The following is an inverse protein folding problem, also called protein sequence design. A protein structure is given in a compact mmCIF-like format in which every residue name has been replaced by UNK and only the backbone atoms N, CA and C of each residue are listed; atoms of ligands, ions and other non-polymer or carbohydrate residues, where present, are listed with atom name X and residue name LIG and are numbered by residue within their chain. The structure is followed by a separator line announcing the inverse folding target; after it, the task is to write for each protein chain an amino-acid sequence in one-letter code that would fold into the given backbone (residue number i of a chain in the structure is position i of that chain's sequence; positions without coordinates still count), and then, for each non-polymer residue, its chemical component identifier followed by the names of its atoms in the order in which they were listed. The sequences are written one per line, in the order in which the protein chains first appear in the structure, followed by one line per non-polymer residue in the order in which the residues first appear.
data_IF_800505382777
#
_entry.id   IF_800505382777
#
_cell.length_a   1.000
_cell.length_b   1.000
_cell.length_c   1.000
_cell.angle_alpha   90.00
_cell.angle_beta   90.00
_cell.angle_gamma   90.00
#
_symmetry.space_group_name_H-M   'P 1'
#
loop_
_entity.id
_entity.type
_entity.pdbx_description
1 polymer ?
#
# COMPACT_ATOMS: atom_id res chain seq x y z
N UNK A 1 -15.76 -9.12 4.62
CA UNK A 1 -16.02 -8.79 3.11
C UNK A 1 -14.86 -8.48 2.22
N UNK A 2 -13.86 -7.92 1.83
CA UNK A 2 -13.33 -7.48 0.59
C UNK A 2 -12.14 -8.79 1.06
N UNK A 3 -11.78 -9.17 1.76
CA UNK A 3 -10.84 -10.62 1.58
C UNK A 3 -11.71 -11.57 1.22
N UNK A 4 -12.83 -11.73 0.91
CA UNK A 4 -13.50 -13.00 0.57
C UNK A 4 -14.03 -12.54 -0.47
N UNK A 5 -14.56 -10.99 -1.09
CA UNK A 5 -14.65 -10.64 -2.51
C UNK A 5 -13.53 -11.31 -3.18
N UNK A 6 -12.26 -10.52 -3.25
CA UNK A 6 -10.85 -10.79 -3.43
C UNK A 6 -10.80 -12.70 -3.74
N UNK A 7 -10.84 -13.54 -3.15
CA UNK A 7 -10.69 -14.80 -2.92
C UNK A 7 -12.08 -15.18 -4.24
N UNK A 8 -12.96 -14.65 -3.92
CA UNK A 8 -14.15 -15.33 -5.08
C UNK A 8 -13.42 -14.67 -6.36
N UNK A 9 -13.07 -13.45 -6.66
CA UNK A 9 -12.54 -13.04 -7.95
C UNK A 9 -11.55 -13.84 -8.28
N UNK A 10 -10.62 -14.27 -7.35
CA UNK A 10 -9.18 -14.70 -7.71
C UNK A 10 -9.43 -16.26 -8.28
N UNK A 11 -10.25 -17.22 -7.89
CA UNK A 11 -10.53 -18.45 -7.59
C UNK A 11 -11.13 -18.63 -8.98
N UNK A 12 -11.99 -17.14 -9.46
CA UNK A 12 -12.59 -17.10 -10.49
C UNK A 12 -14.23 -17.63 -10.34
N UNK A 13 -14.76 -18.26 -8.93
CA UNK A 13 -15.82 -18.27 -8.72
C UNK A 13 -16.90 -18.39 -9.13
N UNK A 14 -16.78 -16.86 -9.33
CA UNK A 14 -18.08 -16.15 -9.65
C UNK A 14 -18.33 -15.76 -11.10
N UNK A 15 -17.18 -16.26 -12.20
CA UNK A 15 -17.26 -16.59 -13.74
C UNK A 15 -17.62 -18.48 -13.89
N UNK A 16 -19.11 -18.38 -13.51
CA UNK A 16 -19.69 -19.63 -13.89
C UNK A 16 -19.94 -20.48 -15.54
N UNK A 17 -20.16 -19.45 -16.28
CA UNK A 17 -20.12 -20.03 -17.54
C UNK A 17 -19.32 -19.85 -18.53
N UNK A 18 -17.94 -19.71 -18.21
CA UNK A 18 -16.79 -19.63 -18.89
C UNK A 18 -16.76 -18.42 -19.97
N UNK A 19 -17.68 -17.41 -19.68
CA UNK A 19 -17.32 -16.31 -20.60
C UNK A 19 -16.50 -15.36 -19.89
N UNK A 20 -15.35 -15.07 -20.81
CA UNK A 20 -14.49 -14.25 -20.42
C UNK A 20 -14.54 -12.68 -19.70
N UNK A 21 -15.66 -12.05 -19.72
CA UNK A 21 -16.14 -10.61 -19.14
C UNK A 21 -16.97 -10.36 -18.17
N UNK A 22 -16.41 -11.08 -17.24
CA UNK A 22 -17.06 -10.73 -15.82
C UNK A 22 -16.76 -9.32 -15.35
N UNK A 23 -18.18 -8.45 -15.03
CA UNK A 23 -18.14 -7.21 -14.61
C UNK A 23 -18.78 -7.34 -13.16
N UNK A 24 -18.11 -6.50 -11.81
CA UNK A 24 -18.64 -6.02 -10.75
C UNK A 24 -19.19 -4.86 -10.52
N UNK A 25 -20.38 -4.44 -9.96
CA UNK A 25 -20.69 -3.22 -9.79
C UNK A 25 -20.94 -3.25 -8.17
N UNK A 26 -19.70 -2.05 -7.70
CA UNK A 26 -20.24 -1.75 -6.43
C UNK A 26 -20.71 -0.42 -5.86
N UNK A 27 -22.08 -0.87 -5.43
CA UNK A 27 -22.54 0.70 -4.43
C UNK A 27 -22.72 0.95 -3.05
N UNK A 28 -22.22 2.16 -3.20
CA UNK A 28 -21.68 2.05 -1.52
C UNK A 28 -21.11 3.90 -1.28
N UNK A 29 -20.84 3.93 -0.11
CA UNK A 29 -21.17 5.21 0.45
C UNK A 29 -19.52 5.84 -0.17
N UNK A 30 -19.39 7.37 -0.12
CA UNK A 30 -18.11 8.12 -0.47
C UNK A 30 -17.05 7.54 0.38
N UNK A 31 -17.52 7.46 1.61
CA UNK A 31 -16.10 6.75 2.68
C UNK A 31 -15.73 5.42 2.19
N UNK A 32 -16.90 4.71 2.05
CA UNK A 32 -16.52 3.17 2.14
C UNK A 32 -15.94 2.84 0.66
N UNK A 33 -16.06 3.79 -0.26
CA UNK A 33 -15.33 3.41 -1.74
C UNK A 33 -13.90 3.85 -1.82
N UNK A 34 -13.79 5.17 -0.95
CA UNK A 34 -12.31 5.62 -0.64
C UNK A 34 -11.64 4.44 0.21
N UNK A 35 -11.74 3.41 1.25
CA UNK A 35 -11.24 2.70 1.85
C UNK A 35 -11.58 1.28 0.99
N UNK A 36 -12.34 1.04 -0.32
CA UNK A 36 -11.79 0.15 -0.53
C UNK A 36 -11.08 0.33 -1.25
N UNK A 37 -10.96 1.40 -2.33
CA UNK A 37 -9.92 1.73 -3.22
C UNK A 37 -8.42 1.55 -2.36
N UNK A 38 -8.24 2.22 -1.43
CA UNK A 38 -7.17 2.61 -0.47
C UNK A 38 -6.71 0.78 -0.65
N UNK A 39 -7.46 0.18 0.58
CA UNK A 39 -7.30 -1.38 0.63
C UNK A 39 -6.85 -2.19 -0.74
N UNK A 40 -7.27 -1.86 -1.66
CA UNK A 40 -7.34 -2.06 -3.26
C UNK A 40 -5.82 -2.17 -3.83
N UNK A 41 -6.10 -0.73 -4.21
CA UNK A 41 -4.44 -0.75 -4.62
C UNK A 41 -2.99 -0.57 -3.32
N UNK A 42 -3.54 -0.72 -2.33
CA UNK A 42 -2.88 -0.83 -1.16
C UNK A 42 -2.11 0.56 -1.10
N UNK A 43 -3.13 1.67 -0.75
CA UNK A 43 -2.24 3.43 -0.87
C UNK A 43 -1.69 3.37 0.89
N UNK A 44 -1.28 4.46 1.33
CA UNK A 44 -0.68 4.78 2.41
C UNK A 44 -2.06 5.43 3.18
N UNK A 45 -2.10 5.41 4.32
CA UNK A 45 -2.90 6.72 5.24
C UNK A 45 -3.25 7.80 4.44
N UNK A 46 -1.83 8.48 4.26
CA UNK A 46 -2.14 9.73 3.85
C UNK A 46 -2.25 10.07 2.60
N UNK A 47 -2.08 8.92 1.75
CA UNK A 47 -2.55 9.20 0.48
C UNK A 47 -4.15 8.46 0.27
N UNK A 48 -4.53 8.04 1.01
CA UNK A 48 -5.85 8.19 1.59
C UNK A 48 -6.55 9.29 1.88
N UNK A 49 -5.95 10.17 2.67
CA UNK A 49 -6.92 11.36 3.42
C UNK A 49 -6.64 12.47 2.38
N UNK A 50 -5.71 12.31 1.53
CA UNK A 50 -6.00 13.38 0.50
C UNK A 50 -7.09 13.20 -0.90
N UNK A 51 -7.68 11.75 -0.75
CA UNK A 51 -8.67 11.39 -1.49
C UNK A 51 -10.10 12.01 -1.65
N UNK A 52 -10.65 12.42 -2.59
CA UNK A 52 -11.88 13.16 -2.48
C UNK A 52 -13.33 12.37 -2.65
N UNK A 53 -13.96 12.94 -1.48
CA UNK A 53 -15.32 11.97 -1.46
C UNK A 53 -15.85 11.77 -3.06
N UNK A 54 -16.09 10.44 -3.33
CA UNK A 54 -16.80 10.93 -5.01
C UNK A 54 -18.24 11.45 -4.38
N UNK A 55 -18.74 12.42 -5.67
CA UNK A 55 -20.01 12.97 -6.21
C UNK A 55 -20.94 12.04 -5.82
N UNK A 56 -22.50 12.23 -5.31
CA UNK A 56 -23.64 11.60 -5.34
C UNK A 56 -23.58 10.91 -7.14
N UNK A 57 -24.13 9.82 -7.12
CA UNK A 57 -23.67 8.54 -8.45
C UNK A 57 -22.39 8.76 -9.01
N UNK A 58 -21.34 9.17 -8.82
CA UNK A 58 -20.20 9.19 -9.59
C UNK A 58 -19.97 7.22 -9.66
N UNK A 59 -19.23 7.79 -10.96
CA UNK A 59 -18.83 6.03 -11.11
C UNK A 59 -17.28 5.99 -11.29
N UNK A 60 -16.56 5.31 -10.85
CA UNK A 60 -15.09 5.11 -10.88
C UNK A 60 -15.31 3.68 -11.69
N UNK A 61 -14.58 3.51 -12.78
CA UNK A 61 -13.96 2.02 -13.48
C UNK A 61 -13.22 1.59 -12.87
N UNK A 62 -12.61 0.61 -12.47
CA UNK A 62 -11.61 -0.36 -12.38
C UNK A 62 -11.71 -1.64 -13.34
N UNK A 63 -10.35 -0.95 -14.17
CA UNK A 63 -10.07 -2.09 -15.73
C UNK A 63 -9.10 -2.79 -15.40
N UNK A 64 -9.20 -4.41 -15.96
CA UNK A 64 -7.95 -4.96 -15.80
C UNK A 64 -6.68 -4.64 -17.29
N UNK A 65 -5.38 -4.23 -17.08
CA UNK A 65 -4.87 -3.82 -17.68
C UNK A 65 -4.41 -4.86 -18.69
N UNK A 66 -2.85 -4.74 -19.39
CA UNK A 66 -2.29 -5.77 -20.05
C UNK A 66 -1.88 -6.98 -19.40
N UNK A 67 -1.53 -6.62 -18.12
CA UNK A 67 -0.61 -7.29 -17.34
C UNK A 67 -1.87 -7.85 -16.68
N UNK A 68 -2.07 -7.83 -16.25
CA UNK A 68 -3.36 -8.83 -15.73
C UNK A 68 -3.83 -7.72 -13.90
N UNK A 69 -3.30 -6.65 -14.14
CA UNK A 69 -3.46 -6.13 -12.92
C UNK A 69 -4.74 -4.87 -13.11
N UNK A 70 -5.31 -4.89 -12.21
CA UNK A 70 -6.62 -3.62 -12.17
C UNK A 70 -5.96 -2.26 -11.95
N UNK A 71 -6.68 -0.92 -12.56
CA UNK A 71 -5.97 0.05 -13.30
C UNK A 71 -7.37 1.11 -13.21
N UNK A 72 -7.74 2.39 -12.25
CA UNK A 72 -8.23 3.26 -13.05
C UNK A 72 -8.18 4.05 -14.16
N UNK A 73 -6.46 4.74 -14.62
CA UNK A 73 -6.08 4.71 -15.61
C UNK A 73 -6.41 3.80 -17.29
N UNK A 74 -6.67 2.63 -16.85
CA UNK A 74 -7.20 2.25 -18.45
C UNK A 74 -8.69 2.96 -19.10
N UNK A 75 -9.33 3.56 -17.60
CA UNK A 75 -10.75 3.81 -18.35
C UNK A 75 -11.18 5.78 -17.89
N UNK A 76 -10.02 6.25 -17.15
CA UNK A 76 -10.29 7.67 -17.19
C UNK A 76 -8.36 8.30 -17.32
N UNK A 77 -8.55 9.77 -17.32
CA UNK A 77 -7.79 10.28 -17.93
C UNK A 77 -7.01 10.76 -16.57
N UNK A 78 -4.75 11.21 -16.61
CA UNK A 78 -4.33 11.74 -15.17
C UNK A 78 -5.24 12.95 -14.30
N UNK A 79 -5.95 14.11 -15.43
CA UNK A 79 -6.64 14.78 -14.97
C UNK A 79 -8.05 14.66 -13.96
N UNK A 80 -9.19 13.90 -14.18
CA UNK A 80 -10.09 12.85 -13.77
C UNK A 80 -9.25 12.58 -12.34
N UNK A 81 -7.87 12.00 -12.40
CA UNK A 81 -7.58 11.18 -10.57
C UNK A 81 -6.54 11.95 -10.13
N UNK A 82 -6.28 13.09 -10.62
CA UNK A 82 -5.39 14.55 -9.98
C UNK A 82 -7.09 15.07 -9.20
N UNK A 83 -8.06 15.35 -9.83
CA UNK A 83 -9.46 15.57 -9.44
C UNK A 83 -9.97 15.11 -8.01
N UNK A 84 -9.75 13.75 -8.40
CA UNK A 84 -9.98 12.85 -6.85
C UNK A 84 -8.75 12.89 -5.93
N UNK A 85 -7.82 13.58 -6.38
CA UNK A 85 -6.92 13.61 -5.08
C UNK A 85 -5.82 12.67 -5.04
N UNK A 86 -5.69 11.91 -5.86
CA UNK A 86 -4.45 11.17 -6.66
C UNK A 86 -3.07 11.66 -6.37
N UNK A 87 -2.19 11.72 -5.88
CA UNK A 87 -0.80 12.28 -5.95
C UNK A 87 -0.22 11.89 -7.36
N UNK A 88 1.22 12.38 -7.46
CA UNK A 88 1.59 11.86 -8.48
C UNK A 88 2.27 10.31 -8.64
N UNK A 89 2.14 9.98 -7.12
CA UNK A 89 2.92 8.78 -7.45
C UNK A 89 2.09 7.92 -7.28
N UNK A 90 0.91 8.15 -6.75
CA UNK A 90 -0.23 7.05 -7.04
C UNK A 90 -1.00 6.59 -8.40
N UNK A 91 -0.65 7.96 -9.35
CA UNK A 91 -1.00 7.95 -10.42
C UNK A 91 0.28 7.54 -11.35
N UNK A 92 1.95 7.51 -11.20
CA UNK A 92 2.62 6.66 -11.61
C UNK A 92 2.49 5.30 -11.60
N UNK A 93 1.80 4.66 -10.42
CA UNK A 93 1.47 3.39 -10.14
C UNK A 93 -0.03 3.08 -10.44
N UNK A 94 -0.93 3.65 -11.14
CA UNK A 94 -1.70 3.14 -12.64
C UNK A 94 -1.72 3.28 -13.72
N UNK A 95 -0.23 4.33 -13.67
CA UNK A 95 -0.27 4.24 -15.25
C UNK A 95 0.88 2.51 -14.99
N UNK A 96 1.88 1.99 -14.17
CA UNK A 96 2.15 0.96 -14.32
C UNK A 96 1.74 -0.16 -14.63
N UNK A 97 0.51 0.48 -14.07
CA UNK A 97 -0.77 -1.16 -13.86
C UNK A 97 -1.44 -1.26 -14.88
N UNK A 98 -1.44 -0.22 -15.39
CA UNK A 98 -2.34 -0.38 -16.98
C UNK A 98 -1.43 -1.06 -17.95
N UNK A 99 -0.09 -0.81 -17.96
CA UNK A 99 0.41 -1.16 -18.86
C UNK A 99 1.36 -2.23 -18.75
N UNK A 100 1.83 -2.59 -17.67
CA UNK A 100 2.72 -4.09 -16.96
C UNK A 100 2.81 -4.87 -17.96
N UNK A 101 3.54 -6.03 -18.15
CA UNK A 101 3.44 -7.12 -18.18
C UNK A 101 3.07 -8.06 -17.35
N UNK A 102 2.64 -9.13 -18.00
CA UNK A 102 2.19 -10.37 -16.38
C UNK A 102 3.50 -10.70 -15.91
N UNK A 103 4.39 -10.26 -15.37
CA UNK A 103 5.25 -10.90 -14.22
C UNK A 103 6.44 -9.69 -13.92
N UNK A 104 6.03 -8.45 -14.24
CA UNK A 104 6.73 -7.37 -14.39
C UNK A 104 6.47 -6.90 -12.73
N UNK A 105 7.46 -6.83 -12.00
CA UNK A 105 7.36 -6.79 -10.52
C UNK A 105 7.51 -4.78 -10.24
N UNK A 106 6.54 -4.45 -9.46
CA UNK A 106 6.68 -3.02 -9.27
C UNK A 106 7.89 -2.64 -7.68
N UNK A 107 9.16 -2.90 -7.93
CA UNK A 107 10.21 -3.04 -6.83
C UNK A 107 9.84 -1.58 -5.89
N UNK A 108 8.79 -0.41 -6.18
CA UNK A 108 8.65 0.50 -5.16
C UNK A 108 7.24 0.25 -4.24
N UNK A 109 6.79 -1.06 -4.28
CA UNK A 109 5.43 -1.36 -3.40
C UNK A 109 5.92 -1.25 -1.96
N UNK A 110 5.27 0.28 -1.39
CA UNK A 110 5.57 0.55 0.04
C UNK A 110 4.98 -0.76 1.03
N UNK A 111 4.47 -1.87 0.76
CA UNK A 111 3.56 -2.74 1.62
C UNK A 111 4.83 -3.67 1.65
N UNK A 112 6.15 -3.59 2.00
CA UNK A 112 6.66 -4.15 2.70
C UNK A 112 6.35 -3.81 4.37
N UNK A 113 5.86 -4.91 5.25
CA UNK A 113 5.15 -5.05 6.21
C UNK A 113 6.04 -4.19 7.10
N UNK A 114 7.30 -3.87 7.44
CA UNK A 114 8.20 -3.21 8.18
C UNK A 114 7.93 -1.22 8.32
N UNK A 115 7.40 -1.06 7.35
CA UNK A 115 7.05 0.48 6.98
C UNK A 115 6.31 0.70 7.78
N UNK A 116 5.11 0.22 7.98
CA UNK A 116 3.99 0.39 8.88
C UNK A 116 4.08 0.31 10.69
N UNK A 117 5.37 -0.63 10.92
CA UNK A 117 5.76 -0.76 12.60
C UNK A 117 7.29 0.15 12.37
N UNK A 118 7.36 0.57 11.44
CA UNK A 118 8.52 1.34 11.46
C UNK A 118 8.33 2.82 12.82
N UNK A 119 7.22 3.55 12.35
CA UNK A 119 6.60 4.55 13.40
C UNK A 119 6.89 4.09 14.58
N UNK A 120 6.43 2.86 14.83
CA UNK A 120 6.17 2.23 16.38
C UNK A 120 7.87 1.78 17.12
N UNK A 121 8.76 1.65 16.04
CA UNK A 121 10.08 1.69 16.44
C UNK A 121 10.63 2.76 17.09
N UNK A 122 10.09 4.21 16.61
CA UNK A 122 10.73 5.38 16.43
C UNK A 122 10.46 5.39 18.08
N UNK A 123 9.25 5.32 18.74
CA UNK A 123 8.17 5.50 19.91
C UNK A 123 9.48 4.70 21.17
N UNK A 124 10.27 4.07 20.90
CA UNK A 124 10.73 3.20 21.91
C UNK A 124 12.41 3.76 22.07
N UNK A 125 12.83 4.56 21.26
CA UNK A 125 14.35 5.08 21.17
C UNK A 125 14.23 6.25 22.22
N UNK A 126 13.38 7.02 22.87
CA UNK A 126 13.69 8.11 23.45
C UNK A 126 13.43 8.01 25.25
N UNK A 127 13.35 6.40 25.56
CA UNK A 127 13.61 6.16 26.97
C UNK A 127 14.89 5.07 27.32
N UNK A 128 16.01 5.59 26.83
CA UNK A 128 17.25 4.95 27.40
C UNK A 128 18.64 5.89 26.85
N UNK A 129 18.15 6.96 27.20
CA UNK A 129 19.10 8.02 27.40
C UNK A 129 19.34 8.57 28.36
N UNK A 130 19.49 8.31 29.73
CA UNK A 130 19.77 8.44 30.96
C UNK A 130 20.64 7.64 31.98
N UNK A 131 21.55 7.78 32.36
CA UNK A 131 22.47 6.93 33.32
C UNK A 131 23.04 5.47 32.84
N UNK A 132 24.42 5.32 32.47
CA UNK A 132 25.49 5.18 33.53
C UNK A 132 26.81 5.83 32.62
N UNK A 133 27.34 6.86 33.63
CA UNK A 133 28.82 7.05 33.94
C UNK A 133 29.17 7.25 35.47
N UNK A 134 30.68 6.84 35.62
CA UNK A 134 31.48 6.69 36.21
C UNK A 134 30.79 5.38 37.68
N UNK A 135 31.63 4.15 37.06
CA UNK A 135 32.94 4.35 37.77
C UNK A 135 33.48 2.89 37.08
N UNK A 136 35.19 3.04 36.38
CA UNK A 136 35.94 2.52 36.54
C UNK A 136 37.30 3.02 35.15
N UNK A 137 37.98 4.72 36.07
CA UNK A 137 39.31 4.32 35.42
C UNK A 137 40.36 3.58 36.72
N UNK A 138 40.95 2.74 36.06
CA UNK A 138 42.74 1.93 36.25
C UNK A 138 42.98 1.14 34.58
N UNK A 139 44.10 1.71 34.41
CA UNK A 139 44.99 1.68 33.54
C UNK A 139 44.99 0.17 33.04
N UNK A 140 45.54 -0.03 31.93
CA UNK A 140 46.61 -0.83 31.49
C UNK A 140 48.00 -0.49 30.76
N UNK A 141 49.41 -0.73 31.43
CA UNK A 141 50.51 -0.97 30.75
C UNK A 141 50.87 -2.12 31.25
N UNK A 142 51.80 -3.03 30.66
CA UNK A 142 52.36 -4.04 31.19
C UNK A 142 51.77 -4.72 32.16
N UNK A 143 51.58 -6.26 32.23
CA UNK A 143 51.78 -7.14 31.51
C UNK A 143 50.54 -8.35 31.19
N UNK A 144 50.42 -8.94 30.43
CA UNK A 144 48.84 -9.62 30.27
C UNK A 144 48.54 -10.90 30.66
N UNK A 145 47.21 -11.14 30.85
CA UNK A 145 46.37 -12.22 31.05
C UNK A 145 46.83 -13.34 31.98
N UNK A 146 44.96 -13.41 32.03
CA UNK A 146 44.45 -14.68 33.15
C UNK A 146 44.02 -14.61 34.49
N UNK A 147 42.83 -14.83 34.28
CA UNK A 147 41.22 -14.54 35.69
C UNK A 147 40.59 -15.36 35.49
N UNK A 148 40.69 -15.89 36.43
CA UNK A 148 39.62 -17.29 37.17
C UNK A 148 38.39 -16.81 36.83
#
# INVERSE_FOLDING_TARGET
FMESLWRDIDMNRINRDGVSNFNLVIVSHGLTTRVFLMKWFKWTVEQFEHLNNPTNCEVRVMQLGTGGEYSLLVHHTEEELERWGLSQEMIADQKWRATARRGDWNDDCIWHLSHFFDHFKESDKDKNLEEDQQDNLCLTDGSEIVKC
#
